data_IF_447719047536
#
_entry.id   IF_447719047536
#
_cell.length_a   1.000
_cell.length_b   1.000
_cell.length_c   1.000
_cell.angle_alpha   90.00
_cell.angle_beta   90.00
_cell.angle_gamma   90.00
#
_symmetry.space_group_name_H-M   'P 1'
#
loop_
_entity.id
_entity.type
_entity.pdbx_description
1 polymer ?
#
# COMPACT_ATOMS: atom_id res chain seq x y z
N UNK A 1 -14.91 20.42 -19.57
CA UNK A 1 -13.75 20.81 -20.19
C UNK A 1 -12.84 19.89 -20.19
N UNK A 2 -12.35 19.06 -20.80
CA UNK A 2 -11.00 18.22 -20.22
C UNK A 2 -9.93 18.45 -20.58
N UNK A 3 -8.55 17.21 -21.00
CA UNK A 3 -7.38 17.96 -21.46
C UNK A 3 -7.01 18.87 -22.79
N UNK A 4 -6.20 20.29 -22.87
CA UNK A 4 -6.37 21.09 -23.12
C UNK A 4 -4.72 21.40 -23.79
N UNK A 5 -4.78 21.36 -25.44
CA UNK A 5 -3.00 21.42 -25.52
C UNK A 5 -2.53 23.08 -25.47
N UNK A 6 -1.62 23.25 -25.08
CA UNK A 6 -0.87 24.49 -24.46
C UNK A 6 0.49 24.47 -25.35
N UNK A 7 0.68 25.08 -26.02
CA UNK A 7 1.74 24.86 -27.01
C UNK A 7 2.69 23.76 -27.50
N UNK A 8 3.47 22.87 -26.29
CA UNK A 8 3.95 22.04 -26.20
C UNK A 8 3.57 21.01 -24.80
N UNK A 9 2.68 21.42 -24.49
CA UNK A 9 2.12 20.58 -23.47
C UNK A 9 0.80 20.50 -23.58
N UNK A 10 0.34 19.41 -22.49
CA UNK A 10 -1.30 19.02 -22.57
C UNK A 10 -1.46 19.51 -21.05
N UNK A 11 -1.88 20.63 -20.65
CA UNK A 11 -2.67 20.57 -19.73
C UNK A 11 -4.53 19.96 -18.93
N UNK A 12 -4.69 19.51 -18.01
CA UNK A 12 -5.64 18.83 -17.55
C UNK A 12 -6.02 19.74 -16.51
N UNK A 13 -7.69 20.03 -16.59
CA UNK A 13 -8.06 20.48 -15.57
C UNK A 13 -7.95 19.82 -14.34
N UNK A 14 -8.36 20.25 -12.88
CA UNK A 14 -8.26 19.52 -11.45
C UNK A 14 -9.78 20.51 -10.82
N UNK A 15 -10.44 19.46 -10.18
CA UNK A 15 -11.43 20.05 -9.52
C UNK A 15 -10.62 21.10 -7.81
N UNK A 16 -11.53 21.16 -7.11
CA UNK A 16 -11.22 22.00 -6.27
C UNK A 16 -10.33 20.52 -5.21
N UNK A 17 -10.56 19.34 -4.97
CA UNK A 17 -9.79 18.57 -4.62
C UNK A 17 -8.91 17.89 -5.47
N UNK A 18 -8.32 18.45 -6.28
CA UNK A 18 -7.32 18.30 -6.99
C UNK A 18 -7.12 17.03 -7.78
N UNK A 19 -8.49 16.40 -8.41
CA UNK A 19 -8.60 15.44 -9.22
C UNK A 19 -9.13 15.83 -10.82
N UNK A 20 -8.39 15.01 -11.07
CA UNK A 20 -8.93 15.00 -13.35
C UNK A 20 -9.80 15.05 -13.35
N UNK A 21 -10.58 16.50 -14.16
CA UNK A 21 -11.47 16.93 -15.51
C UNK A 21 -11.68 15.75 -16.38
N UNK A 22 -11.34 14.53 -16.41
CA UNK A 22 -11.17 13.34 -17.55
C UNK A 22 -12.54 13.51 -18.02
N UNK A 23 -12.44 13.77 -19.42
CA UNK A 23 -13.98 13.31 -20.81
C UNK A 23 -13.56 11.94 -21.38
N UNK A 24 -14.04 10.99 -21.14
CA UNK A 24 -14.18 9.88 -21.93
C UNK A 24 -13.48 10.09 -23.40
N UNK A 25 -12.71 9.89 -24.47
CA UNK A 25 -12.40 9.74 -25.96
C UNK A 25 -13.27 8.49 -26.05
N UNK A 26 -13.24 8.61 -27.52
CA UNK A 26 -14.14 7.33 -27.86
C UNK A 26 -12.96 6.26 -28.42
N UNK A 27 -12.02 6.71 -28.60
CA UNK A 27 -11.27 5.59 -29.51
C UNK A 27 -9.98 5.83 -28.02
N UNK A 28 -9.04 4.55 -28.01
CA UNK A 28 -8.10 3.76 -27.67
C UNK A 28 -8.31 3.45 -26.03
N UNK A 29 -7.82 2.93 -25.36
CA UNK A 29 -7.66 2.20 -23.60
C UNK A 29 -8.21 3.26 -23.06
N UNK A 30 -9.49 2.80 -22.74
CA UNK A 30 -10.08 3.30 -21.64
C UNK A 30 -8.76 3.84 -20.13
N UNK A 31 -9.03 4.80 -19.71
CA UNK A 31 -8.58 4.98 -18.74
C UNK A 31 -8.72 4.66 -17.24
N UNK A 32 -7.34 4.06 -16.42
CA UNK A 32 -7.42 3.33 -15.29
C UNK A 32 -7.65 4.46 -14.35
N UNK A 33 -7.64 5.13 -14.34
CA UNK A 33 -7.84 7.03 -13.09
C UNK A 33 -8.54 6.60 -12.26
N UNK A 34 -8.68 6.85 -11.18
CA UNK A 34 -9.50 6.95 -9.98
C UNK A 34 -10.24 8.11 -9.82
N UNK A 35 -11.19 8.20 -10.22
CA UNK A 35 -12.31 9.52 -10.10
C UNK A 35 -12.90 10.19 -8.82
N UNK A 36 -12.45 9.06 -8.20
CA UNK A 36 -12.87 9.81 -6.33
C UNK A 36 -11.92 9.24 -5.36
N UNK A 37 -12.17 9.74 -4.35
CA UNK A 37 -11.03 9.68 -3.27
C UNK A 37 -11.57 8.61 -2.71
N UNK A 38 -10.84 7.47 -1.93
CA UNK A 38 -11.28 5.75 -1.30
C UNK A 38 -11.75 6.98 0.27
N UNK A 39 -13.14 6.70 0.06
CA UNK A 39 -14.02 6.43 1.68
C UNK A 39 -13.45 5.46 2.72
N UNK A 40 -13.24 4.55 1.84
CA UNK A 40 -12.50 3.08 2.91
C UNK A 40 -11.30 3.00 2.95
N UNK A 41 -10.45 3.43 4.98
CA UNK A 41 -9.27 3.48 4.71
C UNK A 41 -8.37 2.01 4.33
N UNK A 42 -7.33 2.26 3.96
CA UNK A 42 -6.87 1.37 3.94
C UNK A 42 -6.14 0.54 5.41
N UNK A 43 -6.22 -0.59 5.65
CA UNK A 43 -6.13 -1.50 6.98
C UNK A 43 -4.65 -2.08 6.96
N UNK A 44 -3.57 -1.97 7.58
CA UNK A 44 -2.47 -2.41 7.64
C UNK A 44 -2.32 -2.70 8.69
N UNK A 45 -2.12 -4.36 9.18
CA UNK A 45 -1.81 -5.42 9.95
C UNK A 45 -0.70 -5.89 10.09
N UNK A 46 0.15 -5.99 11.64
CA UNK A 46 1.39 -6.47 11.75
C UNK A 46 0.83 -8.19 12.32
N UNK A 47 0.87 -8.97 11.42
CA UNK A 47 0.76 -10.42 12.09
C UNK A 47 1.52 -10.76 12.96
N UNK A 48 1.19 -10.78 14.37
CA UNK A 48 2.15 -11.76 15.51
C UNK A 48 2.88 -13.08 15.43
N UNK A 49 1.68 -13.78 14.82
CA UNK A 49 1.65 -15.71 14.86
C UNK A 49 2.40 -15.84 13.60
N UNK A 50 2.66 -14.99 12.36
CA UNK A 50 3.69 -15.21 11.43
C UNK A 50 5.24 -15.01 11.90
N UNK A 51 5.48 -13.85 12.83
CA UNK A 51 6.48 -13.58 13.22
C UNK A 51 6.87 -14.10 14.09
N UNK A 52 6.05 -15.12 15.07
CA UNK A 52 6.69 -15.77 16.14
C UNK A 52 6.89 -17.25 15.13
N UNK A 53 6.52 -17.56 14.47
CA UNK A 53 6.59 -18.97 13.62
C UNK A 53 7.68 -18.52 12.98
N UNK A 54 8.14 -17.63 11.67
CA UNK A 54 9.25 -17.30 11.50
C UNK A 54 10.32 -17.64 12.10
N UNK A 55 10.55 -17.47 13.78
CA UNK A 55 11.76 -17.54 13.80
C UNK A 55 12.77 -18.80 14.08
N UNK A 56 11.71 -20.01 13.84
CA UNK A 56 12.54 -21.02 13.76
C UNK A 56 12.75 -22.04 12.21
N UNK A 57 12.18 -20.61 11.45
CA UNK A 57 12.42 -21.16 9.76
C UNK A 57 13.72 -20.90 9.10
N UNK A 58 14.08 -21.63 8.31
CA UNK A 58 14.93 -20.95 7.02
C UNK A 58 14.80 -19.67 5.88
N UNK A 59 15.53 -19.20 5.60
CA UNK A 59 15.07 -17.47 5.28
C UNK A 59 14.11 -17.85 4.03
N UNK A 60 14.64 -19.07 3.05
CA UNK A 60 13.37 -19.30 1.89
C UNK A 60 12.23 -19.60 2.52
N UNK A 61 11.42 -20.19 3.60
CA UNK A 61 10.44 -20.27 4.20
C UNK A 61 9.75 -19.49 4.91
N UNK A 62 10.53 -18.11 5.34
CA UNK A 62 10.17 -16.89 6.18
C UNK A 62 8.27 -16.58 5.16
N UNK A 63 7.16 -16.32 5.50
CA UNK A 63 6.26 -15.85 5.48
C UNK A 63 5.94 -14.32 6.26
N UNK A 64 5.35 -14.06 5.18
CA UNK A 64 4.96 -12.12 5.10
C UNK A 64 4.30 -11.98 6.07
N UNK A 65 4.62 -10.61 6.78
CA UNK A 65 4.10 -10.68 8.11
C UNK A 65 3.67 -9.48 8.37
N UNK A 66 3.61 -8.31 7.25
CA UNK A 66 2.75 -7.04 6.92
C UNK A 66 1.67 -7.52 6.17
N UNK A 67 0.45 -7.39 6.64
CA UNK A 67 -1.15 -7.51 5.37
C UNK A 67 -1.50 -6.17 5.45
N UNK A 68 -1.60 -5.92 4.22
CA UNK A 68 -2.69 -4.99 4.05
C UNK A 68 -4.03 -5.37 3.39
N UNK A 69 -5.03 -4.84 4.38
CA UNK A 69 -6.82 -5.04 3.78
C UNK A 69 -6.98 -3.86 3.49
N UNK A 70 -7.65 -4.04 1.79
CA UNK A 70 -8.49 -3.08 1.60
C UNK A 70 -9.73 -3.25 0.67
N UNK A 71 -10.83 -3.24 0.82
CA UNK A 71 -12.53 -3.60 0.57
C UNK A 71 -12.02 -5.55 0.93
N UNK A 72 -12.16 -5.87 0.09
CA UNK A 72 -12.16 -7.97 0.14
C UNK A 72 -11.20 -8.31 -0.03
N UNK A 73 -9.95 -7.62 -0.69
CA UNK A 73 -8.53 -7.97 -0.83
C UNK A 73 -7.92 -7.62 0.44
N UNK A 74 -6.90 -9.16 0.29
CA UNK A 74 -5.97 -8.82 1.93
C UNK A 74 -4.44 -9.10 0.42
N UNK A 75 -3.65 -8.52 1.23
CA UNK A 75 -2.20 -8.47 0.29
C UNK A 75 -1.55 -8.20 1.47
N UNK A 76 -0.45 -9.15 1.26
CA UNK A 76 0.79 -9.74 2.08
C UNK A 76 1.90 -9.23 1.31
N UNK A 77 3.39 -8.44 2.62
CA UNK A 77 4.44 -8.73 2.08
C UNK A 77 5.32 -8.36 3.51
N UNK A 78 6.28 -8.16 3.21
CA UNK A 78 7.69 -8.46 4.11
C UNK A 78 7.69 -7.04 4.82
N UNK A 79 8.10 -5.63 3.83
CA UNK A 79 8.02 -4.53 3.72
C UNK A 79 6.98 -3.78 3.33
N UNK A 80 6.63 -3.02 4.32
CA UNK A 80 5.56 -1.60 3.34
C UNK A 80 5.56 -0.27 3.77
N UNK A 81 5.83 0.52 2.54
CA UNK A 81 5.85 1.80 2.61
C UNK A 81 4.61 2.58 2.49
N UNK A 82 4.34 3.65 3.36
CA UNK A 82 3.17 4.63 3.55
C UNK A 82 3.72 6.02 2.82
N UNK A 83 2.92 7.01 1.84
CA UNK A 83 3.61 7.66 1.54
C UNK A 83 3.07 9.03 1.95
N UNK A 84 2.01 8.45 3.42
CA UNK A 84 1.59 9.75 3.77
C UNK A 84 1.18 9.64 5.44
N UNK A 85 -0.02 10.67 5.82
CA UNK A 85 -0.59 10.32 6.93
C UNK A 85 -1.18 9.17 7.51
N UNK A 86 -0.89 8.88 8.48
CA UNK A 86 -1.73 7.23 9.20
C UNK A 86 -2.25 7.87 10.60
N UNK A 87 -3.24 6.91 11.19
CA UNK A 87 -3.63 6.63 12.52
C UNK A 87 -3.45 5.02 13.03
N UNK A 88 -2.62 5.36 14.07
CA UNK A 88 -2.68 4.07 14.29
C UNK A 88 -3.95 3.80 15.10
N UNK A 89 -4.54 2.64 15.47
CA UNK A 89 -5.90 2.74 16.03
C UNK A 89 -5.77 0.96 16.94
N UNK A 90 -6.02 1.13 18.60
CA UNK A 90 -5.84 0.39 19.49
C UNK A 90 -7.73 -0.26 19.65
N UNK A 91 -8.34 -1.06 19.64
CA UNK A 91 -9.32 -1.35 20.08
C UNK A 91 -9.71 -2.21 21.27
N UNK A 92 -9.26 -2.69 22.47
CA UNK A 92 -9.05 -3.72 23.03
C UNK A 92 -10.55 -4.81 22.86
N UNK A 93 -11.98 -3.86 23.29
CA UNK A 93 -13.29 -4.55 23.34
C UNK A 93 -13.83 -4.61 22.00
N UNK A 94 -13.62 -4.08 21.06
CA UNK A 94 -13.95 -4.23 19.87
C UNK A 94 -13.24 -4.05 18.41
N UNK A 95 -12.93 -5.88 18.29
CA UNK A 95 -11.77 -5.73 17.59
C UNK A 95 -12.29 -5.54 16.07
N UNK A 96 -11.10 -5.28 15.11
CA UNK A 96 -11.53 -5.08 13.65
C UNK A 96 -11.75 -6.64 13.08
N UNK A 97 -13.14 -6.32 11.94
CA UNK A 97 -13.72 -7.72 11.76
C UNK A 97 -12.30 -9.23 11.43
N UNK A 98 -11.27 -8.66 10.69
CA UNK A 98 -9.76 -9.52 11.24
C UNK A 98 -9.83 -10.10 12.54
N UNK A 99 -10.43 -9.76 13.50
CA UNK A 99 -9.70 -10.38 14.69
C UNK A 99 -8.87 -9.22 15.52
N UNK A 100 -8.43 -8.47 14.44
CA UNK A 100 -6.91 -7.40 14.78
C UNK A 100 -7.27 -6.39 15.83
N UNK A 101 -6.43 -6.22 17.28
CA UNK A 101 -7.06 -5.38 18.26
C UNK A 101 -6.53 -4.19 17.74
N UNK A 102 -4.96 -3.96 17.28
CA UNK A 102 -3.90 -2.79 17.04
C UNK A 102 -3.93 -2.90 15.29
N UNK A 103 -4.06 -2.04 14.72
CA UNK A 103 -3.68 -1.72 13.60
C UNK A 103 -3.46 0.00 12.91
N UNK A 104 -3.00 -0.02 11.52
CA UNK A 104 -2.68 1.26 11.07
C UNK A 104 -4.02 1.34 9.99
N UNK A 105 -4.36 2.49 9.56
CA UNK A 105 -5.77 3.32 8.80
C UNK A 105 -4.53 4.04 8.08
N UNK A 106 -4.97 3.94 6.70
CA UNK A 106 -4.52 5.34 5.72
C UNK A 106 -5.42 5.16 4.64
N UNK A 107 -5.42 6.86 4.41
CA UNK A 107 -5.86 6.65 2.59
C UNK A 107 -5.08 7.19 2.13
N UNK A 108 -3.70 7.03 2.24
CA UNK A 108 -2.70 7.66 1.42
C UNK A 108 -2.08 6.20 0.96
N UNK A 109 -1.44 6.61 -0.60
CA UNK A 109 -1.05 5.19 -1.29
C UNK A 109 0.20 4.71 -0.42
N UNK A 110 -0.21 3.79 -0.52
CA UNK A 110 0.94 2.55 0.29
C UNK A 110 1.70 1.04 -1.11
N UNK A 111 3.02 1.19 -0.37
CA UNK A 111 3.92 -0.10 -1.48
C UNK A 111 4.26 -0.80 -0.59
N UNK A 112 4.32 -2.15 -1.12
CA UNK A 112 5.24 -2.99 -0.56
C UNK A 112 6.63 -2.72 -1.07
N UNK A 113 7.49 -2.65 -0.28
CA UNK A 113 8.98 -2.44 -0.80
C UNK A 113 9.38 -3.70 -1.51
N UNK A 114 9.45 -4.94 -0.77
CA UNK A 114 10.24 -6.32 -1.17
C UNK A 114 8.88 -7.65 -1.33
N UNK A 115 8.54 -7.39 -2.84
CA UNK A 115 7.65 -8.55 -3.04
C UNK A 115 8.66 -9.19 -4.04
N UNK A 116 10.24 -9.21 -3.88
CA UNK A 116 10.51 -10.57 -5.05
C UNK A 116 11.61 -11.38 -3.58
N UNK A 117 11.66 -11.52 -2.70
CA UNK A 117 12.18 -12.05 -1.42
C UNK A 117 12.03 -13.32 -1.98
N UNK A 118 12.15 -13.95 -2.77
CA UNK A 118 12.06 -15.35 -3.50
C UNK A 118 13.81 -15.70 -4.02
N UNK A 119 14.26 -14.13 -4.36
CA UNK A 119 15.51 -14.18 -5.41
C UNK A 119 16.53 -14.16 -4.06
N UNK A 120 16.63 -13.53 -2.96
CA UNK A 120 17.71 -13.40 -2.14
C UNK A 120 17.55 -13.17 -0.81
N UNK A 121 17.01 -14.03 0.04
CA UNK A 121 16.56 -13.83 1.70
C UNK A 121 17.54 -13.40 2.68
N UNK A 122 18.97 -13.21 1.98
CA UNK A 122 19.89 -12.62 3.05
C UNK A 122 19.82 -11.03 3.06
N UNK A 123 19.37 -9.88 1.87
CA UNK A 123 18.91 -9.02 2.33
C UNK A 123 18.28 -8.48 3.40
N UNK A 124 17.34 -9.12 3.06
CA UNK A 124 16.53 -8.69 4.40
C UNK A 124 16.71 -8.64 6.25
N UNK A 125 18.55 -9.08 6.14
CA UNK A 125 18.95 -9.22 7.66
C UNK A 125 19.83 -7.94 7.66
N UNK A 126 20.36 -6.73 7.02
CA UNK A 126 21.16 -6.11 7.13
C UNK A 126 20.86 -4.76 7.52
N UNK A 127 20.43 -4.34 9.17
CA UNK A 127 20.08 -3.72 9.44
C UNK A 127 21.29 -2.33 9.24
N UNK A 128 20.48 -1.05 9.12
CA UNK A 128 21.09 -0.19 8.12
C UNK A 128 22.50 0.18 8.22
N UNK A 129 22.71 0.33 9.55
CA UNK A 129 24.33 0.38 9.87
C UNK A 129 25.21 -0.64 9.04
N UNK A 130 25.50 -1.29 8.47
CA UNK A 130 25.94 -2.96 8.12
C UNK A 130 26.35 -2.38 6.30
N UNK A 131 25.36 -1.47 5.64
CA UNK A 131 25.58 -0.79 4.31
C UNK A 131 26.74 -0.34 4.21
N UNK A 132 28.40 -0.83 4.65
CA UNK A 132 29.45 -0.39 3.79
C UNK A 132 29.51 0.25 2.55
N UNK A 133 29.21 0.76 1.53
CA UNK A 133 29.68 1.61 0.33
C UNK A 133 30.95 0.77 -0.14
#
# INVERSE_FOLDING_TARGET
>A
KGAEKKGRFWEIPVSESGMPRIIPARRGPKGIWHHRETTVPQMIHVNQKKIISNKGKAPEKLEPVVSLKHNEHNYYGYDLYISGPCQIVYRPYKPAKCGAHLWINTYHPVQFIDTQFNLDPATARQPYRQIKR
#
